data_IF_138321213136
#
_entry.id   IF_138321213136
#
_cell.length_a   1.000
_cell.length_b   1.000
_cell.length_c   1.000
_cell.angle_alpha   90.00
_cell.angle_beta   90.00
_cell.angle_gamma   90.00
#
_symmetry.space_group_name_H-M   'P 1'
#
loop_
_entity.id
_entity.type
_entity.pdbx_description
1 polymer ?
#
# COMPACT_ATOMS: atom_id res chain seq x y z
N UNK A 1 -78.59 -43.73 13.48
CA UNK A 1 -77.40 -42.69 14.21
C UNK A 1 -77.14 -41.91 13.42
N UNK A 2 -77.35 -40.37 13.02
CA UNK A 2 -76.75 -39.42 12.39
C UNK A 2 -76.90 -38.30 12.56
N UNK A 3 -76.33 -37.67 13.93
CA UNK A 3 -76.65 -36.50 14.71
C UNK A 3 -74.65 -35.94 15.28
N UNK A 4 -73.97 -36.58 14.65
CA UNK A 4 -72.70 -36.19 14.47
C UNK A 4 -72.34 -35.43 13.88
N UNK A 5 -72.52 -34.91 12.48
CA UNK A 5 -72.18 -34.33 11.31
C UNK A 5 -72.89 -32.79 11.51
N UNK A 6 -73.38 -32.34 12.23
CA UNK A 6 -73.52 -31.12 11.72
C UNK A 6 -73.28 -30.05 12.79
N UNK A 7 -72.43 -30.08 14.03
CA UNK A 7 -71.93 -29.55 15.27
C UNK A 7 -70.50 -29.69 14.18
N UNK A 8 -69.45 -30.30 13.72
CA UNK A 8 -68.53 -30.09 13.51
C UNK A 8 -68.32 -29.46 12.07
N UNK A 9 -69.03 -28.80 11.34
CA UNK A 9 -69.47 -27.64 10.13
C UNK A 9 -69.77 -26.70 10.65
N UNK A 10 -70.50 -26.29 11.94
CA UNK A 10 -70.30 -24.81 12.50
C UNK A 10 -69.27 -24.31 13.08
N UNK A 11 -68.32 -25.30 13.52
CA UNK A 11 -67.22 -24.54 14.44
C UNK A 11 -66.66 -24.48 13.38
N UNK A 12 -66.47 -24.85 12.21
CA UNK A 12 -65.46 -24.44 11.04
C UNK A 12 -65.45 -23.38 10.21
N UNK A 13 -66.87 -22.92 9.66
CA UNK A 13 -67.08 -21.48 9.35
C UNK A 13 -66.84 -20.54 10.22
N UNK A 14 -67.16 -20.90 11.55
CA UNK A 14 -66.94 -19.88 12.49
C UNK A 14 -65.19 -19.21 12.45
N UNK A 15 -64.40 -20.63 12.48
CA UNK A 15 -62.83 -20.25 12.60
C UNK A 15 -62.49 -19.90 11.33
N UNK A 16 -63.23 -20.16 10.45
CA UNK A 16 -62.85 -19.48 8.83
C UNK A 16 -62.88 -18.22 8.76
N UNK A 17 -64.11 -17.36 9.71
CA UNK A 17 -64.66 -16.37 9.66
C UNK A 17 -63.11 -15.27 10.40
N UNK A 18 -63.11 -15.96 12.17
CA UNK A 18 -62.27 -15.44 12.44
C UNK A 18 -60.38 -15.21 11.81
N UNK A 19 -59.90 -16.23 11.08
CA UNK A 19 -59.17 -16.44 10.04
C UNK A 19 -59.39 -15.52 8.94
N UNK A 20 -60.04 -15.02 8.18
CA UNK A 20 -60.33 -14.22 7.14
C UNK A 20 -60.27 -12.83 7.99
N UNK A 21 -61.22 -12.54 8.90
CA UNK A 21 -60.86 -11.18 9.65
C UNK A 21 -59.83 -10.74 10.41
N UNK A 22 -58.41 -11.72 10.64
CA UNK A 22 -57.26 -12.00 11.04
C UNK A 22 -56.18 -11.88 10.12
N UNK A 23 -57.18 -12.23 8.85
CA UNK A 23 -55.92 -12.21 7.38
C UNK A 23 -55.95 -10.77 6.84
N UNK A 24 -57.16 -9.80 6.76
CA UNK A 24 -57.61 -8.30 6.58
C UNK A 24 -56.70 -7.42 7.52
N UNK A 25 -56.68 -7.42 8.65
CA UNK A 25 -56.26 -6.74 9.71
C UNK A 25 -54.92 -6.54 10.44
N UNK A 26 -54.29 -7.47 9.64
CA UNK A 26 -52.60 -8.05 9.91
C UNK A 26 -51.56 -7.00 8.57
N UNK A 27 -52.81 -6.57 7.78
CA UNK A 27 -51.62 -5.80 6.46
C UNK A 27 -51.53 -4.89 6.83
N UNK A 28 -50.82 -4.21 7.88
CA UNK A 28 -49.62 -3.55 7.43
C UNK A 28 -48.50 -3.28 8.36
N UNK A 29 -48.07 -3.90 9.25
CA UNK A 29 -46.37 -3.15 9.54
C UNK A 29 -45.16 -4.15 9.87
N UNK A 30 -45.75 -5.80 9.37
CA UNK A 30 -44.34 -6.36 9.73
C UNK A 30 -43.92 -7.34 8.90
N UNK A 31 -43.65 -7.28 7.34
CA UNK A 31 -43.45 -8.06 6.35
C UNK A 31 -42.22 -6.82 5.88
N UNK A 32 -41.31 -6.97 6.49
CA UNK A 32 -39.63 -6.38 6.06
C UNK A 32 -39.70 -7.80 4.88
N UNK A 33 -39.72 -7.67 3.46
CA UNK A 33 -40.33 -8.74 2.71
C UNK A 33 -38.96 -9.72 2.89
N UNK A 34 -39.58 -11.01 2.70
CA UNK A 34 -38.68 -12.30 2.64
C UNK A 34 -37.57 -11.68 1.18
N UNK A 35 -37.94 -11.01 0.24
CA UNK A 35 -37.43 -10.75 -0.78
C UNK A 35 -36.45 -9.26 -0.48
N UNK A 36 -36.83 -8.42 0.22
CA UNK A 36 -35.89 -8.06 0.70
C UNK A 36 -34.65 -8.04 1.20
N UNK A 37 -34.83 -9.04 2.50
CA UNK A 37 -33.65 -10.12 2.96
C UNK A 37 -32.98 -10.80 1.86
N UNK A 38 -33.49 -11.72 1.21
CA UNK A 38 -32.48 -12.28 0.27
C UNK A 38 -32.39 -11.21 -1.00
N UNK A 39 -32.76 -10.11 -0.95
CA UNK A 39 -31.74 -9.39 -2.41
C UNK A 39 -30.89 -8.79 -1.62
N UNK A 40 -30.68 -8.04 -0.23
CA UNK A 40 -29.61 -7.55 0.76
C UNK A 40 -28.41 -9.17 0.68
N UNK A 41 -29.52 -10.40 1.14
CA UNK A 41 -28.08 -11.27 1.37
C UNK A 41 -27.29 -11.43 0.26
N UNK A 42 -28.11 -11.78 -1.14
CA UNK A 42 -27.58 -11.59 -2.11
C UNK A 42 -26.52 -10.66 -2.73
N UNK A 43 -27.08 -9.51 -2.47
CA UNK A 43 -26.00 -8.11 -2.75
C UNK A 43 -25.08 -8.45 -1.81
N UNK A 44 -25.20 -8.71 -0.23
CA UNK A 44 -24.08 -8.71 0.36
C UNK A 44 -23.02 -9.80 -0.07
N UNK A 45 -23.93 -11.22 -0.48
CA UNK A 45 -23.03 -12.13 -1.44
C UNK A 45 -22.33 -11.97 -2.58
N UNK A 46 -22.66 -11.16 -3.37
CA UNK A 46 -22.49 -10.77 -4.92
C UNK A 46 -20.99 -9.72 -4.54
N UNK A 47 -21.35 -8.89 -3.70
CA UNK A 47 -20.47 -8.19 -3.05
C UNK A 47 -19.37 -8.54 -2.51
N UNK A 48 -19.25 -9.19 -1.27
CA UNK A 48 -18.59 -10.45 -0.55
C UNK A 48 -17.47 -10.72 -1.97
N UNK A 49 -18.30 -11.82 -2.73
CA UNK A 49 -17.26 -12.03 -4.21
C UNK A 49 -16.73 -11.47 -5.32
N UNK A 50 -16.99 -10.17 -5.16
CA UNK A 50 -16.81 -9.26 -6.10
C UNK A 50 -15.49 -8.48 -5.03
N UNK A 51 -15.62 -7.93 -3.81
CA UNK A 51 -14.36 -7.51 -2.83
C UNK A 51 -13.17 -8.60 -3.04
N UNK A 52 -13.52 -9.73 -3.08
CA UNK A 52 -12.81 -11.15 -2.88
C UNK A 52 -12.07 -11.27 -4.35
N UNK A 53 -12.42 -11.03 -5.13
CA UNK A 53 -12.28 -11.16 -6.73
C UNK A 53 -10.98 -9.91 -7.00
N UNK A 54 -11.28 -8.42 -6.63
CA UNK A 54 -10.32 -7.59 -6.14
C UNK A 54 -9.43 -7.88 -5.88
N UNK A 55 -9.21 -8.71 -4.60
CA UNK A 55 -8.83 -8.64 -3.90
C UNK A 55 -7.31 -9.35 -4.47
N UNK A 56 -7.52 -9.93 -5.04
CA UNK A 56 -6.40 -11.12 -5.75
C UNK A 56 -4.99 -9.86 -6.47
N UNK A 57 -5.22 -8.80 -6.54
CA UNK A 57 -4.21 -7.19 -6.68
C UNK A 57 -3.67 -7.07 -5.88
N UNK A 58 -3.96 -7.42 -4.84
CA UNK A 58 -3.58 -6.40 -3.73
C UNK A 58 -2.67 -7.82 -2.92
N UNK A 59 -1.22 -7.02 -2.80
CA UNK A 59 0.06 -7.28 -2.30
C UNK A 59 0.22 -7.16 -1.03
N UNK A 60 0.80 -8.08 -0.08
CA UNK A 60 0.61 -7.51 1.42
C UNK A 60 2.84 -8.20 1.42
N UNK A 61 3.20 -6.55 2.06
CA UNK A 61 4.36 -6.92 2.38
C UNK A 61 4.56 -6.95 4.19
N UNK A 62 5.42 -8.27 4.41
CA UNK A 62 5.25 -8.75 5.66
C UNK A 62 6.24 -7.88 6.61
N UNK A 63 6.09 -8.09 7.79
CA UNK A 63 7.56 -7.46 8.39
C UNK A 63 8.82 -8.13 8.11
N UNK A 64 8.89 -9.31 7.71
CA UNK A 64 9.78 -9.64 7.42
C UNK A 64 10.31 -9.93 5.94
N UNK A 65 9.91 -8.87 5.07
CA UNK A 65 9.80 -8.26 3.82
C UNK A 65 9.01 -9.78 2.72
N UNK A 66 8.90 -10.80 2.87
CA UNK A 66 8.09 -11.87 2.33
C UNK A 66 6.69 -10.83 2.09
N UNK A 67 6.61 -10.85 0.43
CA UNK A 67 4.97 -10.90 -0.44
C UNK A 67 4.19 -12.15 0.22
N UNK A 68 3.38 -11.56 0.55
CA UNK A 68 1.55 -12.63 0.43
C UNK A 68 1.00 -11.98 -0.03
N UNK A 69 0.33 -12.91 -1.19
CA UNK A 69 -1.75 -12.78 -1.39
C UNK A 69 -1.94 -12.17 -0.38
N UNK A 70 -3.20 -11.13 -0.39
CA UNK A 70 -3.70 -10.12 0.71
C UNK A 70 -4.84 -11.56 1.52
N UNK A 71 -4.89 -11.53 2.17
CA UNK A 71 -5.50 -13.03 3.00
C UNK A 71 -6.95 -12.01 4.19
N UNK A 72 -8.08 -11.94 3.67
CA UNK A 72 -8.64 -11.37 4.54
C UNK A 72 -8.79 -11.89 5.42
N UNK A 73 -8.94 -13.42 6.06
CA UNK A 73 -9.45 -14.30 6.79
C UNK A 73 -8.00 -13.71 7.93
N UNK A 74 -6.86 -13.41 7.83
CA UNK A 74 -5.93 -13.25 8.61
C UNK A 74 -6.70 -11.91 9.66
N UNK A 75 -7.04 -10.96 8.48
CA UNK A 75 -7.75 -9.90 9.89
C UNK A 75 -8.59 -10.09 10.66
N UNK A 76 -9.87 -10.85 10.01
CA UNK A 76 -10.50 -11.10 10.98
C UNK A 76 -10.16 -12.40 12.03
N UNK A 77 -9.17 -13.25 11.99
CA UNK A 77 -8.42 -14.30 12.96
C UNK A 77 -7.96 -12.92 14.15
N UNK A 78 -7.34 -12.02 13.49
CA UNK A 78 -6.44 -10.39 14.13
C UNK A 78 -7.36 -9.90 15.05
N UNK A 79 -8.88 -9.83 14.75
CA UNK A 79 -9.48 -8.95 15.29
C UNK A 79 -10.57 -9.87 16.70
N UNK A 80 -10.89 -11.51 16.12
CA UNK A 80 -10.99 -11.97 16.74
C UNK A 80 -10.60 -12.40 18.43
N UNK A 81 -8.91 -12.30 18.30
CA UNK A 81 -7.80 -12.87 19.25
C UNK A 81 -7.96 -11.34 20.12
N UNK A 82 -8.20 -10.32 19.29
CA UNK A 82 -8.42 -9.47 19.92
C UNK A 82 -9.34 -9.14 21.01
N UNK A 83 -10.44 -9.18 20.42
CA UNK A 83 -11.86 -9.56 21.35
C UNK A 83 -11.49 -10.60 21.94
N UNK A 84 -11.40 -11.80 21.90
CA UNK A 84 -11.11 -12.79 22.80
C UNK A 84 -10.06 -12.35 24.40
N UNK A 85 -9.15 -12.01 24.07
CA UNK A 85 -8.44 -11.01 25.12
C UNK A 85 -8.97 -10.33 26.04
N UNK A 86 -9.89 -9.52 25.73
CA UNK A 86 -10.99 -8.53 26.48
C UNK A 86 -12.24 -9.19 27.21
N UNK A 87 -13.20 -10.10 26.14
CA UNK A 87 -14.12 -10.66 26.89
C UNK A 87 -14.05 -12.05 26.94
N UNK A 88 -12.73 -12.68 27.17
CA UNK A 88 -12.68 -13.97 27.67
C UNK A 88 -12.91 -15.05 27.00
N UNK A 89 -12.54 -16.24 27.63
CA UNK A 89 -12.56 -17.60 26.10
C UNK A 89 -14.16 -18.15 25.72
N UNK A 90 -15.86 -17.30 26.48
CA UNK A 90 -16.78 -17.81 26.32
C UNK A 90 -17.20 -16.18 24.86
N UNK A 91 -16.35 -15.85 24.37
CA UNK A 91 -16.37 -14.66 23.42
C UNK A 91 -16.13 -16.01 22.22
N UNK A 92 -15.84 -16.72 21.86
CA UNK A 92 -15.10 -17.43 20.85
C UNK A 92 -16.23 -18.08 20.37
N UNK A 93 -17.55 -18.18 20.76
CA UNK A 93 -18.50 -18.59 20.10
C UNK A 93 -19.34 -17.94 19.87
N UNK A 94 -19.20 -16.51 20.54
CA UNK A 94 -20.73 -15.30 20.27
C UNK A 94 -20.77 -14.97 19.00
N UNK A 95 -22.14 -15.32 18.68
CA UNK A 95 -22.60 -14.47 16.97
C UNK A 95 -22.25 -13.62 17.16
N UNK A 96 -22.40 -12.51 18.35
CA UNK A 96 -22.20 -10.68 18.09
C UNK A 96 -20.78 -10.66 17.70
N UNK A 97 -19.59 -11.00 18.20
CA UNK A 97 -18.42 -10.57 18.15
C UNK A 97 -18.27 -11.60 16.81
N UNK A 98 -18.37 -12.47 16.03
CA UNK A 98 -18.33 -12.87 14.52
C UNK A 98 -18.97 -11.97 13.46
N UNK A 99 -20.21 -11.36 13.84
CA UNK A 99 -20.80 -10.46 13.08
C UNK A 99 -19.63 -8.80 13.83
N UNK A 100 -19.51 -8.09 15.03
CA UNK A 100 -18.90 -7.23 14.98
C UNK A 100 -17.10 -7.49 14.20
N UNK A 101 -16.25 -8.78 14.23
CA UNK A 101 -15.55 -8.60 13.37
C UNK A 101 -15.33 -8.65 11.84
N UNK A 102 -16.45 -9.44 11.66
CA UNK A 102 -17.07 -9.43 9.79
C UNK A 102 -17.31 -8.02 9.55
N UNK A 103 -17.87 -6.90 10.23
CA UNK A 103 -18.36 -5.36 9.83
C UNK A 103 -17.08 -5.46 9.87
N UNK A 104 -16.34 -5.18 11.29
CA UNK A 104 -14.72 -3.93 11.18
C UNK A 104 -14.01 -4.38 10.00
N UNK A 105 -14.14 -5.84 9.37
CA UNK A 105 -13.16 -6.66 8.39
C UNK A 105 -13.39 -5.74 7.50
N UNK A 106 -14.71 -5.94 7.05
CA UNK A 106 -15.26 -5.17 5.68
C UNK A 106 -14.88 -3.61 5.79
N UNK A 107 -15.03 -3.11 6.53
CA UNK A 107 -14.41 -1.18 7.02
C UNK A 107 -12.99 -1.30 6.81
N UNK A 108 -12.36 -2.17 7.26
CA UNK A 108 -10.90 -2.42 7.13
C UNK A 108 -10.60 -2.29 5.20
N UNK A 109 -11.21 -3.00 4.93
CA UNK A 109 -11.40 -3.53 3.26
C UNK A 109 -12.13 -2.29 2.28
N UNK A 110 -13.16 -1.87 2.25
CA UNK A 110 -13.17 -0.86 2.01
C UNK A 110 -12.60 0.46 2.12
N UNK A 111 -11.57 0.55 3.28
CA UNK A 111 -10.77 2.08 2.93
C UNK A 111 -9.72 1.38 2.32
N UNK A 112 -8.88 0.72 2.20
CA UNK A 112 -8.25 0.19 1.04
C UNK A 112 -8.72 0.28 -0.50
N UNK A 113 -9.75 -0.42 -0.40
CA UNK A 113 -10.46 -0.29 -1.75
C UNK A 113 -10.75 1.10 -2.39
N UNK A 114 -11.25 2.22 -1.79
CA UNK A 114 -11.27 3.86 -1.97
C UNK A 114 -9.94 4.37 -2.27
N UNK A 115 -9.25 3.71 -1.72
CA UNK A 115 -7.59 4.47 -1.64
C UNK A 115 -6.99 3.87 -3.35
N UNK A 116 -6.72 2.75 -3.34
CA UNK A 116 -6.43 2.08 -4.60
C UNK A 116 -7.46 1.19 -5.45
N UNK A 117 -8.42 1.56 -6.46
CA UNK A 117 -9.33 0.61 -6.79
C UNK A 117 -8.42 0.03 -7.67
N UNK A 118 -7.55 -0.04 -8.36
CA UNK A 118 -6.91 -0.64 -9.13
C UNK A 118 -6.00 -2.05 -9.03
N UNK A 119 -5.68 -1.74 -7.24
CA UNK A 119 -4.70 -3.09 -6.59
C UNK A 119 -3.23 -2.13 -6.20
N UNK A 120 -2.67 -2.82 -5.59
CA UNK A 120 -1.14 -2.28 -5.03
C UNK A 120 -0.57 -3.07 -4.16
N UNK A 121 0.12 -2.69 -3.93
CA UNK A 121 1.64 -3.35 -2.70
C UNK A 121 1.10 -2.62 -1.29
N UNK A 122 0.68 -3.29 -0.27
CA UNK A 122 0.34 -2.87 1.20
C UNK A 122 1.37 -3.21 2.21
N UNK A 123 1.79 -2.28 3.06
CA UNK A 123 2.69 -2.82 3.92
C UNK A 123 1.77 -3.61 5.14
N UNK A 124 2.44 -4.35 6.00
CA UNK A 124 1.35 -4.61 7.33
C UNK A 124 1.66 -4.03 8.24
N UNK A 125 2.18 -3.04 8.84
CA UNK A 125 1.97 -1.78 9.13
C UNK A 125 0.77 -1.03 8.72
N UNK A 126 0.55 -0.66 7.53
CA UNK A 126 -0.67 0.25 7.61
C UNK A 126 -2.05 -0.74 7.45
N UNK A 127 -2.25 -2.20 7.70
CA UNK A 127 -2.93 -2.47 7.97
C UNK A 127 -3.42 -2.88 9.11
N UNK A 128 -2.58 -2.88 10.02
CA UNK A 128 -2.49 -2.77 11.46
C UNK A 128 -3.26 -1.62 11.83
N UNK A 129 -2.29 -0.39 11.71
CA UNK A 129 -2.78 1.20 11.74
C UNK A 129 -4.67 1.10 11.27
N UNK A 130 -4.93 0.89 9.83
CA UNK A 130 -6.36 0.55 9.98
C UNK A 130 -6.99 -0.11 10.36
N UNK A 131 -6.67 -1.30 11.29
CA UNK A 131 -7.41 -2.27 12.07
C UNK A 131 -7.65 -1.61 13.22
N UNK A 132 -6.32 -0.69 13.85
CA UNK A 132 -6.58 -0.11 15.23
C UNK A 132 -7.89 1.57 14.76
N UNK A 133 -7.58 2.19 13.63
CA UNK A 133 -8.76 2.70 13.82
C UNK A 133 -9.94 2.07 13.27
N UNK A 134 -10.25 1.09 13.13
CA UNK A 134 -11.75 0.90 12.99
C UNK A 134 -12.31 0.52 13.95
N UNK A 135 -11.38 -0.10 15.03
CA UNK A 135 -11.83 -0.19 15.84
C UNK A 135 -11.73 0.76 17.02
N UNK A 136 -11.32 1.85 17.15
CA UNK A 136 -11.34 3.28 17.74
C UNK A 136 -12.74 4.12 17.23
N UNK A 137 -12.93 3.67 15.86
CA UNK A 137 -14.11 4.35 15.47
C UNK A 137 -15.42 3.73 15.91
N UNK A 138 -15.44 2.46 15.79
CA UNK A 138 -17.06 1.29 16.71
C UNK A 138 -17.36 1.69 17.84
N UNK A 139 -16.09 2.71 18.80
CA UNK A 139 -16.39 2.46 20.54
C UNK A 139 -15.80 1.56 21.09
N UNK A 140 -15.05 0.21 20.54
CA UNK A 140 -14.20 -0.68 20.73
C UNK A 140 -13.13 -0.45 21.75
N UNK A 141 -13.47 0.69 22.86
CA UNK A 141 -11.91 1.34 23.26
C UNK A 141 -11.28 0.31 23.62
N UNK A 142 -11.58 -0.59 24.69
CA UNK A 142 -11.04 -1.63 25.22
C UNK A 142 -10.63 -2.62 24.69
N UNK A 143 -10.68 -3.34 23.32
CA UNK A 143 -10.27 -4.06 22.28
C UNK A 143 -9.40 -3.23 21.56
N UNK A 144 -9.34 -2.07 21.16
CA UNK A 144 -8.39 -0.84 20.27
C UNK A 144 -7.27 -1.26 21.46
N UNK A 145 -6.92 -0.58 22.95
CA UNK A 145 -5.94 -0.41 23.46
C UNK A 145 -5.62 -1.90 23.97
N UNK A 146 -6.50 -3.18 24.26
CA UNK A 146 -5.35 -4.71 24.04
C UNK A 146 -4.80 -4.86 23.00
N UNK A 147 -5.28 -4.34 21.92
CA UNK A 147 -4.90 -4.72 20.08
C UNK A 147 -3.45 -3.70 20.26
N UNK A 148 -3.76 -2.89 20.42
CA UNK A 148 -2.17 -1.93 20.27
C UNK A 148 -1.21 -2.56 21.48
N UNK A 149 -1.31 -2.58 22.50
CA UNK A 149 -0.44 -3.34 23.68
C UNK A 149 0.02 -4.53 23.57
N UNK A 150 -0.43 -5.35 22.45
CA UNK A 150 -0.42 -6.92 22.01
C UNK A 150 0.91 -6.38 21.27
N UNK A 151 0.41 -6.06 19.75
CA UNK A 151 1.31 -4.98 19.15
C UNK A 151 2.17 -4.87 19.43
N UNK A 152 2.46 -3.72 20.22
CA UNK A 152 3.79 -3.69 21.19
C UNK A 152 4.64 -4.32 21.70
N UNK A 153 3.95 -5.17 22.39
CA UNK A 153 4.90 -6.40 23.45
C UNK A 153 5.20 -7.09 22.52
N UNK A 154 4.71 -7.75 21.38
CA UNK A 154 5.00 -8.68 20.44
C UNK A 154 6.45 -7.76 19.43
N UNK A 155 6.12 -6.39 19.41
CA UNK A 155 7.29 -6.30 19.00
C UNK A 155 8.73 -5.74 19.45
N UNK A 156 8.45 -5.64 20.91
CA UNK A 156 9.21 -5.75 21.74
C UNK A 156 9.81 -6.97 21.97
N UNK A 157 9.06 -8.21 22.28
CA UNK A 157 9.97 -9.61 22.04
C UNK A 157 11.03 -9.63 20.83
N UNK A 158 9.86 -9.47 19.64
CA UNK A 158 11.05 -9.54 18.27
C UNK A 158 12.17 -8.73 18.62
N UNK A 159 11.95 -7.51 18.99
CA UNK A 159 13.38 -6.81 19.02
C UNK A 159 14.59 -7.58 20.23
N UNK A 160 14.00 -8.09 21.11
CA UNK A 160 14.61 -9.10 21.74
C UNK A 160 15.02 -10.46 21.55
N UNK A 161 14.26 -10.94 20.73
CA UNK A 161 14.36 -12.10 19.56
C UNK A 161 15.51 -11.79 18.93
N UNK A 162 15.76 -10.93 18.28
CA UNK A 162 16.50 -10.17 17.13
C UNK A 162 17.70 -10.07 18.12
N UNK A 163 17.93 -9.55 19.08
CA UNK A 163 18.78 -9.16 20.03
C UNK A 163 19.63 -10.46 20.42
N UNK A 164 19.15 -11.39 20.60
CA UNK A 164 19.45 -13.11 21.16
C UNK A 164 19.70 -13.91 19.85
N UNK A 165 19.60 -13.27 18.68
CA UNK A 165 20.61 -14.12 17.48
C UNK A 165 21.51 -13.62 16.67
N UNK A 166 22.09 -12.10 17.43
CA UNK A 166 23.01 -11.06 17.07
C UNK A 166 24.57 -12.04 16.65
N UNK A 167 24.79 -12.65 17.70
CA UNK A 167 26.39 -13.36 18.43
C UNK A 167 26.58 -14.27 17.44
N UNK A 168 25.68 -14.51 16.20
CA UNK A 168 26.56 -15.41 15.59
C UNK A 168 26.58 -15.69 14.13
N UNK A 169 25.43 -14.70 13.41
CA UNK A 169 25.11 -14.47 12.30
C UNK A 169 25.43 -13.22 11.67
N UNK A 170 26.27 -12.59 12.04
CA UNK A 170 25.82 -10.62 11.67
C UNK A 170 27.29 -10.69 10.33
N UNK A 171 28.26 -11.68 10.14
CA UNK A 171 28.89 -11.25 9.48
C UNK A 171 29.11 -12.16 7.78
N UNK A 172 28.34 -12.70 7.43
CA UNK A 172 28.15 -13.98 6.55
C UNK A 172 27.32 -13.97 5.56
N UNK A 173 26.05 -13.33 5.65
CA UNK A 173 24.87 -13.40 4.90
C UNK A 173 24.07 -12.37 4.64
N UNK A 174 24.85 -11.04 4.85
CA UNK A 174 24.15 -9.74 4.04
C UNK A 174 24.79 -9.51 2.54
N UNK A 175 26.24 -10.37 1.91
CA UNK A 175 27.01 -10.70 0.76
C UNK A 175 26.17 -11.20 -0.45
N UNK A 176 25.14 -11.74 -0.05
CA UNK A 176 24.48 -12.92 -0.88
C UNK A 176 22.86 -12.86 -1.14
N UNK A 177 22.32 -11.38 -0.86
CA UNK A 177 20.82 -11.21 -1.49
C UNK A 177 21.08 -10.81 -2.96
N UNK A 178 20.04 -11.42 -3.96
CA UNK A 178 19.92 -11.04 -4.89
C UNK A 178 18.64 -10.57 -5.27
N UNK A 179 18.71 -10.28 -6.57
CA UNK A 179 17.77 -9.15 -6.95
C UNK A 179 16.99 -10.00 -7.99
N UNK A 180 16.41 -9.99 -8.57
CA UNK A 180 15.36 -10.42 -9.61
C UNK A 180 15.44 -9.87 -10.55
N UNK A 181 15.56 -9.67 -11.78
CA UNK A 181 15.27 -8.56 -12.97
C UNK A 181 14.76 -9.12 -13.85
N UNK A 182 13.86 -7.97 -14.59
CA UNK A 182 12.93 -8.04 -15.09
C UNK A 182 12.22 -9.35 -16.40
N UNK A 183 13.72 -9.85 -16.61
CA UNK A 183 14.04 -11.15 -17.35
C UNK A 183 13.73 -12.74 -16.57
N UNK A 184 13.80 -12.88 -15.32
CA UNK A 184 14.01 -13.53 -14.19
C UNK A 184 15.44 -13.81 -13.75
N UNK A 185 16.51 -13.23 -14.57
CA UNK A 185 17.09 -13.73 -13.96
C UNK A 185 17.80 -13.10 -12.64
N UNK A 186 18.35 -14.17 -11.80
CA UNK A 186 18.69 -13.87 -10.51
C UNK A 186 20.94 -12.71 -10.89
N UNK A 187 20.56 -11.73 -9.76
CA UNK A 187 21.95 -11.16 -10.00
C UNK A 187 22.06 -10.59 -8.33
N UNK A 188 23.43 -10.90 -7.76
CA UNK A 188 23.81 -10.52 -6.70
C UNK A 188 23.28 -8.62 -6.66
N UNK A 189 22.86 -8.34 -5.53
CA UNK A 189 22.32 -6.68 -5.33
C UNK A 189 24.09 -5.65 -5.31
N UNK A 190 24.02 -4.92 -5.39
CA UNK A 190 24.74 -4.19 -5.59
C UNK A 190 24.79 -3.02 -4.48
N UNK A 191 25.28 -3.70 -3.88
CA UNK A 191 25.68 -2.89 -2.39
C UNK A 191 26.62 -1.72 -2.38
N UNK A 192 27.26 -1.62 -3.64
CA UNK A 192 28.32 -0.25 -3.64
C UNK A 192 27.71 0.67 -4.65
N UNK A 193 27.02 0.52 -5.34
CA UNK A 193 26.12 1.25 -6.13
C UNK A 193 24.96 1.70 -5.17
N UNK A 194 24.36 0.93 -3.82
CA UNK A 194 23.49 1.53 -3.22
C UNK A 194 24.16 2.23 -1.95
N UNK A 195 25.34 1.93 -1.48
CA UNK A 195 26.35 2.64 -0.50
C UNK A 195 26.12 3.87 -1.49
N UNK A 196 27.00 4.11 -2.69
CA UNK A 196 26.86 5.75 -3.06
C UNK A 196 25.84 6.19 -3.32
N UNK A 197 24.35 5.86 -3.89
CA UNK A 197 23.29 6.93 -3.76
C UNK A 197 23.12 7.27 -2.78
N UNK A 198 23.15 6.20 -1.34
CA UNK A 198 22.42 6.86 -0.06
C UNK A 198 23.49 8.30 0.41
N UNK A 199 24.89 7.69 0.05
CA UNK A 199 26.03 8.56 0.61
C UNK A 199 25.48 9.94 -0.28
N UNK A 200 25.62 10.23 -1.45
CA UNK A 200 24.99 11.32 -1.65
C UNK A 200 23.79 12.21 -1.90
N UNK A 201 22.72 10.98 -1.34
CA UNK A 201 21.91 11.73 -0.65
C UNK A 201 21.72 12.32 0.25
N UNK A 202 22.33 11.85 1.21
CA UNK A 202 23.19 12.43 2.73
C UNK A 202 24.07 13.49 2.68
N UNK A 203 24.57 13.62 1.72
CA UNK A 203 25.79 14.82 1.60
C UNK A 203 25.20 16.17 2.06
N UNK A 204 25.31 16.97 3.23
CA UNK A 204 25.22 18.01 2.84
C UNK A 204 23.90 18.67 4.47
N UNK A 205 23.75 17.18 4.49
CA UNK A 205 22.74 17.38 5.71
C UNK A 205 23.23 16.86 6.66
N UNK A 206 22.86 18.12 8.21
CA UNK A 206 23.68 17.51 8.63
C UNK A 206 22.81 16.68 10.07
N UNK A 207 21.52 16.24 10.47
CA UNK A 207 20.41 15.53 10.58
C UNK A 207 19.91 14.01 9.90
N UNK A 208 21.20 13.83 9.12
CA UNK A 208 20.86 12.76 8.68
C UNK A 208 22.21 11.56 8.70
N UNK A 209 21.74 10.22 8.74
CA UNK A 209 22.86 9.74 8.89
C UNK A 209 22.26 8.35 7.73
N UNK A 210 23.91 8.09 6.83
CA UNK A 210 23.37 7.60 5.72
C UNK A 210 23.54 5.68 6.50
N UNK A 211 24.55 5.53 7.35
CA UNK A 211 24.11 4.13 8.06
C UNK A 211 22.90 3.79 8.44
N UNK A 212 21.89 4.69 8.96
CA UNK A 212 21.21 4.43 9.35
C UNK A 212 19.78 3.81 8.33
N UNK A 213 19.83 4.72 7.53
CA UNK A 213 18.95 4.53 5.97
C UNK A 213 19.68 3.22 5.00
N UNK A 214 20.83 2.83 5.13
CA UNK A 214 21.56 1.85 5.06
C UNK A 214 20.95 0.51 5.71
N UNK A 215 20.44 0.37 6.88
CA UNK A 215 20.19 -0.22 8.26
C UNK A 215 19.09 -0.76 7.75
N UNK A 216 18.19 0.43 7.54
CA UNK A 216 16.78 0.80 7.74
C UNK A 216 16.44 -0.20 6.11
N UNK A 217 17.09 0.59 4.89
CA UNK A 217 16.81 -0.37 3.53
C UNK A 217 17.10 -1.93 3.71
N UNK A 218 17.95 -2.52 4.71
CA UNK A 218 18.72 -3.79 4.79
C UNK A 218 16.98 -4.57 5.21
N UNK A 219 16.92 -4.23 6.82
CA UNK A 219 15.71 -4.44 7.26
C UNK A 219 14.38 -4.83 6.07
N UNK A 220 14.02 -3.98 5.17
CA UNK A 220 13.28 -3.80 4.41
C UNK A 220 13.62 -4.57 2.57
N UNK A 221 14.42 -5.33 2.93
CA UNK A 221 15.15 -6.26 1.47
C UNK A 221 15.06 -7.30 1.73
N UNK A 222 14.74 -8.04 0.93
CA UNK A 222 14.92 -9.69 1.02
C UNK A 222 15.45 -10.55 -0.44
N UNK A 223 15.81 -11.73 -0.18
CA UNK A 223 16.59 -12.55 -1.43
C UNK A 223 15.54 -12.45 -2.31
N UNK A 224 15.55 -12.43 -3.24
CA UNK A 224 15.10 -12.50 -4.92
C UNK A 224 14.08 -11.22 -5.50
N UNK A 225 14.27 -10.69 -4.45
CA UNK A 225 13.51 -8.94 -4.73
C UNK A 225 13.84 -8.44 -6.02
N UNK A 226 12.61 -7.95 -6.86
CA UNK A 226 12.40 -7.42 -7.80
C UNK A 226 13.71 -6.30 -7.49
N UNK A 227 14.21 -6.37 -9.06
CA UNK A 227 15.24 -4.53 -9.31
C UNK A 227 14.33 -3.37 -8.98
N UNK A 228 13.02 -3.76 -9.24
CA UNK A 228 12.60 -2.24 -9.65
C UNK A 228 12.19 -1.66 -8.16
N UNK A 229 11.90 -2.71 -7.41
CA UNK A 229 11.21 -2.42 -5.82
C UNK A 229 12.46 -2.31 -5.23
N UNK A 230 13.64 -2.63 -5.41
CA UNK A 230 14.66 -1.86 -4.55
C UNK A 230 15.17 -0.58 -4.19
N UNK A 231 14.53 0.09 -5.46
CA UNK A 231 14.97 1.59 -5.10
C UNK A 231 13.54 1.85 -4.72
N UNK A 232 12.21 1.34 -4.64
CA UNK A 232 10.94 1.75 -3.72
C UNK A 232 11.54 1.60 -2.75
N UNK A 233 11.88 0.79 -2.28
CA UNK A 233 11.93 0.51 -0.65
C UNK A 233 13.42 0.88 -0.15
N UNK A 234 14.82 1.71 -1.04
CA UNK A 234 15.18 2.92 -0.24
C UNK A 234 14.60 3.67 -0.07
N UNK A 235 13.53 4.35 -0.97
CA UNK A 235 12.89 5.87 -1.06
C UNK A 235 11.99 5.83 0.51
N UNK A 236 11.24 4.72 0.50
CA UNK A 236 10.27 4.38 1.98
C UNK A 236 11.39 4.22 3.27
N UNK A 237 12.61 3.51 3.08
CA UNK A 237 13.25 3.35 3.94
C UNK A 237 13.52 4.68 4.82
N UNK A 238 13.92 5.55 3.63
CA UNK A 238 14.19 7.11 3.95
C UNK A 238 13.26 7.94 4.59
N UNK A 239 11.76 7.34 3.95
CA UNK A 239 11.08 8.24 4.65
C UNK A 239 10.35 7.67 5.89
N UNK A 240 10.56 6.90 6.44
CA UNK A 240 10.18 6.39 7.99
C UNK A 240 11.07 7.38 8.87
N UNK A 241 12.20 7.45 8.34
CA UNK A 241 13.20 8.25 9.19
C UNK A 241 12.93 10.09 9.36
N UNK A 242 12.05 10.31 8.61
CA UNK A 242 11.69 11.60 8.64
C UNK A 242 10.97 12.21 10.00
N UNK A 243 10.44 11.43 10.43
CA UNK A 243 9.89 12.04 11.70
C UNK A 243 11.23 11.69 12.86
N UNK A 244 12.02 11.53 12.64
CA UNK A 244 13.16 11.63 13.61
C UNK A 244 14.06 12.65 13.21
N UNK A 245 14.25 13.25 12.12
CA UNK A 245 14.82 14.60 11.29
C UNK A 245 14.04 15.00 10.29
N UNK A 246 13.40 15.95 9.84
CA UNK A 246 12.76 16.58 8.42
C UNK A 246 13.91 16.85 7.49
N UNK A 247 15.13 16.61 7.75
CA UNK A 247 16.55 16.44 6.18
C UNK A 247 16.42 14.88 5.74
N UNK A 248 15.82 14.08 6.45
CA UNK A 248 15.85 12.38 5.36
C UNK A 248 14.54 12.92 4.02
N UNK A 249 13.57 14.15 4.61
CA UNK A 249 12.80 14.82 3.29
C UNK A 249 13.35 14.80 2.14
N UNK A 250 14.66 15.52 2.38
CA UNK A 250 15.25 15.42 0.75
C UNK A 250 15.99 14.32 0.59
N UNK A 251 16.20 13.36 1.55
CA UNK A 251 17.17 12.22 1.58
C UNK A 251 16.48 11.19 0.13
N UNK A 252 14.90 11.44 0.96
CA UNK A 252 14.09 10.35 -0.14
C UNK A 252 13.43 11.04 -1.00
N UNK A 253 13.88 12.61 -1.11
CA UNK A 253 14.02 12.77 -2.82
C UNK A 253 14.69 12.68 -3.77
N UNK A 254 15.89 12.83 -2.82
CA UNK A 254 17.57 12.20 -3.90
C UNK A 254 17.24 10.78 -4.23
N UNK A 255 16.53 9.81 -3.65
CA UNK A 255 16.74 8.61 -3.85
C UNK A 255 15.75 8.43 -4.57
N UNK A 256 14.15 9.05 -4.72
CA UNK A 256 13.08 9.27 -5.74
C UNK A 256 14.03 9.57 -7.25
N UNK A 257 15.19 10.87 -7.15
CA UNK A 257 15.68 11.41 -8.14
C UNK A 257 16.64 10.29 -9.06
N UNK A 258 16.86 9.25 -8.10
CA UNK A 258 18.10 8.03 -8.54
C UNK A 258 16.81 7.28 -9.67
N UNK A 259 15.65 7.14 -9.29
CA UNK A 259 14.93 6.47 -10.02
C UNK A 259 14.43 7.36 -11.00
N UNK A 260 14.18 8.59 -10.98
CA UNK A 260 13.63 9.32 -12.36
C UNK A 260 14.93 9.60 -13.10
N UNK A 261 16.41 9.52 -12.95
CA UNK A 261 16.98 9.81 -13.66
C UNK A 261 17.40 8.59 -14.45
N UNK A 262 17.14 7.04 -13.83
CA UNK A 262 17.65 5.66 -14.79
C UNK A 262 16.32 5.95 -15.64
N UNK A 263 14.98 5.93 -15.03
CA UNK A 263 14.09 6.23 -15.95
C UNK A 263 13.78 7.50 -17.35
N UNK A 264 14.16 8.59 -17.19
CA UNK A 264 14.56 9.78 -17.87
C UNK A 264 16.16 9.36 -19.33
N UNK A 265 17.02 8.52 -18.57
CA UNK A 265 17.80 8.54 -19.27
C UNK A 265 17.84 7.24 -20.44
N UNK A 266 17.39 5.85 -19.48
CA UNK A 266 16.94 5.07 -20.28
C UNK A 266 16.23 5.12 -21.26
N UNK A 267 15.02 6.10 -21.19
CA UNK A 267 14.29 6.75 -22.60
C UNK A 267 14.54 7.38 -23.70
N UNK A 268 15.89 8.26 -23.22
CA UNK A 268 16.09 9.04 -24.30
C UNK A 268 17.48 8.43 -25.09
N UNK A 269 18.54 7.54 -24.43
CA UNK A 269 19.16 6.76 -24.70
C UNK A 269 18.42 5.61 -25.78
N UNK A 270 17.47 5.13 -25.33
CA UNK A 270 17.12 3.71 -25.52
C UNK A 270 17.63 2.52 -25.26
N UNK A 271 18.45 2.56 -24.44
CA UNK A 271 19.50 1.31 -23.80
C UNK A 271 19.41 1.67 -22.30
N UNK A 272 19.40 0.83 -21.21
CA UNK A 272 19.44 0.88 -19.87
C UNK A 272 20.30 1.32 -19.24
N UNK A 273 20.39 2.75 -19.02
CA UNK A 273 21.10 3.66 -18.55
C UNK A 273 20.78 4.81 -17.39
N UNK A 274 21.88 4.43 -16.24
CA UNK A 274 21.92 5.01 -14.62
C UNK A 274 23.02 6.00 -14.70
N UNK A 275 22.49 7.15 -13.69
CA UNK A 275 23.58 8.14 -13.48
C UNK A 275 23.09 8.64 -11.84
N UNK A 276 24.49 9.06 -11.13
CA UNK A 276 24.43 9.51 -9.78
C UNK A 276 23.77 10.69 -10.12
N UNK A 277 23.78 11.62 -9.04
CA UNK A 277 23.56 13.21 -8.36
C UNK A 277 25.27 13.46 -9.45
N UNK A 278 25.96 13.43 -9.03
CA UNK A 278 27.01 13.70 -9.16
C UNK A 278 27.81 13.63 -10.67
N UNK A 279 27.16 12.87 -11.90
CA UNK A 279 27.55 12.24 -12.86
C UNK A 279 26.80 13.34 -13.79
N UNK A 280 25.59 13.72 -13.25
CA UNK A 280 24.59 14.68 -13.77
C UNK A 280 24.80 16.08 -13.36
N UNK A 281 26.63 16.55 -13.33
CA UNK A 281 26.84 17.91 -13.51
C UNK A 281 27.34 17.47 -14.90
N UNK A 282 27.84 16.51 -15.35
CA UNK A 282 28.26 16.66 -16.76
C UNK A 282 27.02 15.86 -17.91
N UNK A 283 26.15 15.23 -17.66
CA UNK A 283 25.20 14.83 -18.25
C UNK A 283 24.21 15.42 -18.71
N UNK A 284 23.46 16.66 -17.85
CA UNK A 284 22.15 17.06 -17.53
C UNK A 284 22.59 17.81 -18.91
N UNK A 285 23.66 18.51 -19.68
CA UNK A 285 23.55 19.09 -20.90
C UNK A 285 23.00 18.61 -22.35
N UNK A 286 23.99 17.35 -22.17
CA UNK A 286 23.61 16.51 -23.38
C UNK A 286 22.01 15.76 -23.20
N UNK A 287 21.75 15.46 -21.92
CA UNK A 287 20.21 14.99 -22.00
C UNK A 287 19.13 15.92 -22.58
N UNK A 288 19.03 17.24 -22.05
CA UNK A 288 18.77 18.08 -22.17
C UNK A 288 18.44 18.48 -23.37
N UNK A 289 19.21 18.43 -24.16
CA UNK A 289 19.62 18.68 -25.72
C UNK A 289 18.73 17.53 -26.25
N UNK A 290 18.47 16.21 -26.17
CA UNK A 290 18.03 14.99 -26.11
C UNK A 290 16.44 14.88 -26.26
N UNK A 291 16.24 15.42 -24.82
CA UNK A 291 14.92 15.78 -24.02
C UNK A 291 13.92 16.62 -24.90
N UNK A 292 14.44 17.88 -25.51
CA UNK A 292 14.08 18.86 -26.13
C UNK A 292 13.17 18.19 -27.52
N UNK A 293 14.18 17.36 -28.57
CA UNK A 293 14.40 17.17 -29.74
C UNK A 293 13.26 16.01 -29.76
N UNK A 294 13.41 15.12 -28.66
CA UNK A 294 12.70 13.72 -27.89
C UNK A 294 11.23 14.23 -27.77
N UNK A 295 10.96 15.01 -27.12
CA UNK A 295 9.56 15.58 -26.88
C UNK A 295 8.61 15.90 -27.99
N UNK A 296 9.76 16.98 -28.83
CA UNK A 296 9.00 17.66 -29.71
C UNK A 296 8.65 16.45 -30.71
N UNK A 297 9.35 15.24 -31.42
CA UNK A 297 9.32 14.65 -32.03
C UNK A 297 7.92 13.40 -31.77
N UNK A 298 7.90 13.31 -30.33
CA UNK A 298 7.09 12.72 -29.81
C UNK A 298 5.49 13.70 -29.85
N UNK A 299 5.19 14.80 -29.82
CA UNK A 299 4.18 15.72 -30.38
C UNK A 299 3.80 16.51 -29.01
N UNK A 300 4.79 16.57 -27.78
CA UNK A 300 4.28 16.33 -26.14
C UNK A 300 5.22 18.33 -26.03
N UNK A 301 5.70 18.34 -26.86
CA UNK A 301 6.82 19.99 -26.60
C UNK A 301 6.69 20.28 -28.07
N UNK A 302 6.39 21.37 -27.88
CA UNK A 302 6.34 22.23 -29.69
C UNK A 302 7.25 22.65 -30.30
N UNK A 303 7.69 22.17 -31.45
CA UNK A 303 8.40 22.13 -32.34
C UNK A 303 9.24 23.88 -32.47
N UNK A 304 8.54 24.77 -32.01
CA UNK A 304 9.21 25.40 -31.78
C UNK A 304 10.47 25.97 -30.65
N UNK A 305 10.18 25.22 -29.58
CA UNK A 305 11.88 25.47 -28.36
C UNK A 305 12.82 24.12 -29.22
N UNK A 306 13.05 23.21 -30.59
CA UNK A 306 14.04 23.01 -30.97
C UNK A 306 14.75 24.13 -31.69
N UNK A 307 14.33 25.59 -32.03
CA UNK A 307 14.69 26.55 -32.51
C UNK A 307 15.23 27.60 -31.52
N UNK A 308 15.74 27.45 -30.11
CA UNK A 308 16.34 27.92 -29.37
C UNK A 308 17.83 27.74 -29.62
N UNK A 309 18.65 28.59 -28.59
CA UNK A 309 19.71 27.91 -28.65
C UNK A 309 19.80 27.25 -27.37
N UNK A 310 19.82 25.43 -27.97
CA UNK A 310 19.73 24.86 -26.42
C UNK A 310 21.09 24.41 -26.04
N UNK A 311 22.35 24.88 -26.49
CA UNK A 311 23.30 24.65 -25.87
C UNK A 311 24.07 25.35 -24.95
N UNK A 312 23.48 26.91 -25.23
CA UNK A 312 23.70 27.69 -24.35
C UNK A 312 22.26 27.67 -23.08
N UNK A 313 21.43 27.30 -23.20
CA UNK A 313 20.35 27.08 -22.17
C UNK A 313 20.77 25.41 -21.48
N UNK A 314 21.11 24.60 -22.09
CA UNK A 314 21.70 23.31 -21.41
C UNK A 314 22.72 23.90 -20.58
N UNK A 315 23.68 24.79 -21.09
CA UNK A 315 24.81 24.76 -20.09
C UNK A 315 24.43 26.27 -18.79
N UNK A 316 23.00 26.61 -18.82
CA UNK A 316 22.60 27.40 -17.60
C UNK A 316 21.75 26.53 -16.59
N UNK A 317 21.98 25.08 -17.44
CA UNK A 317 21.46 24.00 -15.72
C UNK A 317 22.35 24.12 -14.58
N UNK A 318 21.34 23.76 -13.37
CA UNK A 318 21.98 23.61 -12.31
C UNK A 318 21.72 22.44 -12.26
N UNK A 319 22.67 21.39 -12.28
CA UNK A 319 22.00 20.36 -11.70
C UNK A 319 22.43 19.83 -10.02
N UNK A 320 22.85 20.86 -9.20
CA UNK A 320 22.60 20.81 -7.78
C UNK A 320 21.45 21.36 -7.22
N UNK A 321 20.48 21.85 -8.05
CA UNK A 321 19.21 22.37 -8.17
C UNK A 321 18.50 21.21 -7.31
N UNK A 322 18.76 19.80 -8.33
CA UNK A 322 17.84 18.74 -7.91
C UNK A 322 17.83 18.04 -6.23
N UNK A 323 18.81 19.06 -5.28
CA UNK A 323 18.92 18.54 -3.54
C UNK A 323 17.92 19.26 -3.20
N UNK A 324 17.38 20.69 -3.97
CA UNK A 324 16.42 21.34 -3.52
C UNK A 324 14.84 20.65 -2.91
N UNK A 325 14.89 19.57 -3.35
CA UNK A 325 13.47 19.25 -3.40
C UNK A 325 13.00 18.69 -2.25
N UNK A 326 12.22 18.79 -1.52
CA UNK A 326 11.78 17.46 -0.63
C UNK A 326 11.11 16.82 -1.15
N UNK A 327 10.58 15.44 -0.39
CA UNK A 327 10.33 13.97 -1.15
C UNK A 327 8.98 14.71 -1.71
N UNK A 328 8.06 15.16 -0.71
CA UNK A 328 6.31 15.61 -1.34
C UNK A 328 6.21 16.68 -2.94
N UNK A 329 7.09 17.52 -2.56
CA UNK A 329 7.41 18.34 -3.55
C UNK A 329 8.10 17.57 -5.08
N UNK A 330 8.85 16.74 -5.12
CA UNK A 330 9.25 16.20 -6.06
C UNK A 330 8.16 15.11 -6.97
N UNK A 331 7.58 14.48 -5.74
CA UNK A 331 6.86 13.53 -6.08
C UNK A 331 5.31 14.17 -6.74
N UNK A 332 4.55 14.99 -6.32
CA UNK A 332 4.11 15.99 -6.86
C UNK A 332 4.05 16.11 -8.22
N UNK A 333 5.46 16.49 -8.30
CA UNK A 333 6.02 16.99 -10.04
C UNK A 333 5.78 15.47 -10.87
N UNK A 334 6.74 14.41 -10.10
CA UNK A 334 6.32 13.51 -11.14
C UNK A 334 5.62 12.74 -11.23
N UNK A 335 4.15 12.68 -10.46
CA UNK A 335 2.77 12.11 -10.64
C UNK A 335 2.19 13.16 -11.99
N UNK A 336 1.84 14.28 -11.68
CA UNK A 336 1.17 15.27 -12.39
C UNK A 336 1.45 16.40 -13.49
N UNK A 337 3.13 16.52 -13.10
CA UNK A 337 3.24 17.11 -14.20
C UNK A 337 4.11 16.88 -15.27
N UNK A 338 5.65 16.13 -14.65
CA UNK A 338 6.39 15.61 -15.72
C UNK A 338 6.30 15.12 -16.89
N UNK A 339 6.35 15.51 -18.06
CA UNK A 339 6.29 14.65 -19.54
C UNK A 339 6.53 13.57 -19.31
N UNK A 340 5.37 12.63 -19.68
CA UNK A 340 5.61 11.04 -19.73
C UNK A 340 5.02 10.65 -21.43
N UNK A 341 5.84 9.58 -21.63
CA UNK A 341 5.26 8.86 -22.87
C UNK A 341 4.97 7.51 -22.71
N UNK A 342 3.65 6.42 -22.97
CA UNK A 342 3.82 4.95 -22.80
C UNK A 342 4.09 4.94 -20.79
N UNK A 343 3.15 5.65 -20.37
CA UNK A 343 3.90 5.74 -18.73
C UNK A 343 5.21 5.94 -18.12
N UNK A 344 5.98 6.34 -19.28
CA UNK A 344 7.39 6.68 -18.64
C UNK A 344 7.97 7.89 -18.82
N UNK A 345 7.86 8.60 -17.04
CA UNK A 345 8.43 10.09 -17.87
C UNK A 345 10.07 10.24 -18.24
N UNK A 346 9.84 11.10 -19.13
CA UNK A 346 11.83 11.35 -19.44
C UNK A 346 11.58 12.60 -19.25
N UNK A 347 11.01 13.61 -18.22
CA UNK A 347 11.42 14.69 -18.06
C UNK A 347 12.52 15.10 -16.41
N UNK A 348 13.14 15.82 -16.45
CA UNK A 348 13.90 15.67 -14.99
C UNK A 348 13.57 16.76 -14.41
N UNK A 349 13.60 17.56 -13.29
CA UNK A 349 13.43 18.33 -12.61
C UNK A 349 13.50 19.76 -12.96
N UNK A 350 15.12 20.12 -13.61
CA UNK A 350 15.60 21.11 -14.04
C UNK A 350 15.33 21.61 -15.37
N UNK A 351 14.80 20.19 -16.16
CA UNK A 351 14.38 20.63 -17.70
C UNK A 351 12.97 20.91 -17.81
N UNK A 352 11.81 20.56 -16.70
CA UNK A 352 10.97 21.30 -16.03
C UNK A 352 11.14 23.12 -16.32
#
# INVERSE_FOLDING_TARGET
>A
MGAETTEATTDIEAAISELEDAIKNDSKEDIISQEEIFAKTAADHVQKEFLSSQLNNYQIIRRNGKVTAFDTSKISIALTKAFISVEGGTAAASTRIHQAVESLTELVLNAFTRRMPDGGTLHIEDIQDQVELALMRNGEQKVARAYVLYREERSRERAADAKTNLDAQEKTDLLSLSVTRTDGVKKPLDMVRLNLIVTEACEGFSGVETKAVIEETQNNLFDGIDEIDVAKALVMSARTLIEQDPDYGYVAAGLLMDQLRQEALTFIEGEKTQATQKEMKERYQDYFQKYIERGAELELLDQELTKYDLNRLSKALKPDGDRQFTYLGLQTLYDRYFIHSMDIRFELPQAF
#
